data_IF_098214982790
#
_entry.id   IF_098214982790
#
_cell.length_a   1.000
_cell.length_b   1.000
_cell.length_c   1.000
_cell.angle_alpha   90.00
_cell.angle_beta   90.00
_cell.angle_gamma   90.00
#
_symmetry.space_group_name_H-M   'P 1'
#
loop_
_entity.id
_entity.type
_entity.pdbx_description
1 polymer ?
#
# COMPACT_ATOMS: atom_id res chain seq x y z
N UNK A 1 -18.22 4.30 5.54
CA UNK A 1 -17.32 3.34 5.29
C UNK A 1 -16.21 3.80 4.46
N UNK A 2 -14.72 3.44 5.82
CA UNK A 2 -13.61 4.28 5.44
C UNK A 2 -13.20 3.46 3.75
N UNK A 3 -12.25 3.80 3.18
CA UNK A 3 -11.55 3.01 2.09
C UNK A 3 -10.71 2.26 2.95
N UNK A 4 -11.65 1.15 2.71
CA UNK A 4 -10.72 -0.34 2.70
C UNK A 4 -9.75 -0.58 1.52
N UNK A 5 -8.19 -0.06 1.74
CA UNK A 5 -7.77 -0.51 0.72
C UNK A 5 -6.25 -1.66 1.05
N UNK A 6 -5.45 -2.52 0.17
CA UNK A 6 -5.15 -3.28 0.70
C UNK A 6 -4.09 -3.95 -0.86
N UNK A 7 -2.55 -4.38 -0.24
CA UNK A 7 -1.67 -4.82 -1.00
C UNK A 7 -1.51 -6.13 -2.06
N UNK A 8 -2.00 -5.67 -3.65
CA UNK A 8 -2.28 -6.49 -4.22
C UNK A 8 -1.17 -7.87 -4.10
N UNK A 9 0.19 -7.36 -3.94
CA UNK A 9 1.39 -8.41 -3.86
C UNK A 9 1.32 -9.62 -3.07
N UNK A 10 0.92 -8.67 -1.67
CA UNK A 10 0.97 -10.04 -0.92
C UNK A 10 -0.48 -10.14 0.02
N UNK A 11 -1.44 -9.74 -0.78
CA UNK A 11 -3.40 -9.44 -0.28
C UNK A 11 -2.97 -9.22 1.15
N UNK A 12 -2.94 -8.39 1.55
CA UNK A 12 -2.80 -8.15 3.40
C UNK A 12 -2.95 -6.34 3.28
N UNK A 13 -4.28 -5.81 3.87
CA UNK A 13 -4.37 -4.42 4.60
C UNK A 13 -3.40 -3.77 4.41
N UNK A 14 -3.34 -2.56 3.89
CA UNK A 14 -2.76 -1.50 4.68
C UNK A 14 -2.79 -0.95 6.23
N UNK A 15 -1.48 -1.19 6.80
CA UNK A 15 -1.84 -0.98 8.22
C UNK A 15 -0.41 0.22 8.76
N UNK A 16 -0.77 0.35 9.88
CA UNK A 16 0.47 1.08 10.72
C UNK A 16 2.03 0.61 10.43
N UNK A 17 1.89 -0.94 10.56
CA UNK A 17 2.70 -1.59 10.74
C UNK A 17 4.02 -1.84 9.38
N UNK A 18 3.53 -1.12 8.02
CA UNK A 18 4.23 -1.75 6.98
C UNK A 18 3.96 -0.08 6.02
N UNK A 19 5.35 0.36 5.39
CA UNK A 19 4.98 1.24 4.93
C UNK A 19 4.74 1.22 3.28
N UNK A 20 3.74 2.31 2.85
CA UNK A 20 3.13 2.17 1.76
C UNK A 20 3.78 3.03 0.86
N UNK A 21 4.07 2.41 -0.75
CA UNK A 21 4.84 3.05 -1.37
C UNK A 21 3.75 3.51 -2.86
N UNK A 22 3.52 4.49 -3.47
CA UNK A 22 3.05 4.78 -4.37
C UNK A 22 3.96 4.38 -5.75
N UNK A 23 3.47 4.27 -6.78
CA UNK A 23 4.40 4.76 -8.48
C UNK A 23 3.48 5.58 -8.75
N UNK A 24 4.52 6.25 -9.72
CA UNK A 24 3.83 7.37 -10.56
C UNK A 24 2.42 7.00 -11.82
N UNK A 25 1.73 6.06 -11.71
CA UNK A 25 0.35 5.43 -12.16
C UNK A 25 -0.52 5.29 -11.27
N UNK A 26 -0.05 5.86 -10.38
CA UNK A 26 -1.77 6.27 -8.73
C UNK A 26 -1.54 4.83 -8.00
N UNK A 27 -0.71 3.56 -8.51
CA UNK A 27 -1.46 2.34 -7.34
C UNK A 27 0.05 1.95 -6.38
N UNK A 28 -0.85 1.76 -5.21
CA UNK A 28 -0.15 1.66 -4.17
C UNK A 28 0.15 0.13 -3.64
N UNK A 29 1.67 0.06 -3.05
CA UNK A 29 1.92 -1.69 -2.62
C UNK A 29 2.83 -1.23 -1.10
N UNK A 30 2.65 -2.58 -0.42
CA UNK A 30 3.52 -2.30 0.57
C UNK A 30 5.48 -2.01 0.21
N UNK A 31 6.17 -1.22 0.50
CA UNK A 31 6.93 -0.59 -0.29
C UNK A 31 8.00 -2.18 -0.10
N UNK A 32 8.39 -3.13 0.64
CA UNK A 32 9.05 -4.47 0.98
C UNK A 32 8.42 -5.39 -0.27
N UNK A 33 7.04 -4.94 -0.81
CA UNK A 33 6.46 -6.15 -1.61
C UNK A 33 6.95 -5.51 -2.98
N UNK A 34 6.64 -4.17 -3.08
CA UNK A 34 7.19 -3.42 -4.54
C UNK A 34 8.79 -3.63 -4.67
N UNK A 35 9.53 -3.67 -3.78
CA UNK A 35 11.01 -3.90 -3.91
C UNK A 35 11.48 -5.02 -3.96
N UNK A 36 10.79 -6.28 -3.85
CA UNK A 36 10.81 -7.79 -3.77
C UNK A 36 10.40 -8.18 -5.62
N UNK A 37 9.05 -7.66 -6.25
CA UNK A 37 8.56 -7.58 -7.31
C UNK A 37 9.73 -7.01 -8.32
N UNK A 38 10.25 -5.57 -7.84
CA UNK A 38 11.04 -5.26 -9.00
C UNK A 38 12.51 -6.02 -9.16
N UNK A 39 12.78 -6.71 -7.83
CA UNK A 39 14.07 -7.61 -7.88
C UNK A 39 13.76 -8.87 -8.60
N UNK A 40 12.62 -9.60 -8.95
CA UNK A 40 11.89 -10.71 -9.55
C UNK A 40 11.56 -10.17 -10.88
N UNK A 41 11.03 -8.86 -11.22
CA UNK A 41 10.95 -8.44 -12.70
C UNK A 41 11.35 -7.88 -12.98
N UNK A 42 12.23 -8.28 -14.87
CA UNK A 42 13.68 -7.41 -15.20
C UNK A 42 12.82 -6.52 -15.90
N UNK A 43 11.46 -5.72 -15.98
CA UNK A 43 10.79 -5.11 -16.68
C UNK A 43 10.54 -4.13 -15.94
N UNK A 44 10.76 -4.02 -14.75
CA UNK A 44 10.21 -2.77 -13.55
C UNK A 44 8.79 -2.47 -14.04
N UNK A 45 7.57 -3.41 -14.00
CA UNK A 45 6.46 -2.86 -14.57
C UNK A 45 5.72 -3.08 -13.26
N UNK A 46 4.45 -1.81 -12.95
CA UNK A 46 3.31 -1.94 -12.04
C UNK A 46 2.78 -3.23 -11.89
N UNK A 47 2.36 -3.96 -10.80
CA UNK A 47 1.82 -5.13 -10.58
C UNK A 47 0.31 -5.35 -10.98
N UNK A 48 -0.20 -3.93 -10.99
CA UNK A 48 -1.26 -3.82 -11.50
C UNK A 48 -1.76 -3.75 -12.92
N UNK A 49 -1.43 -2.43 -13.76
CA UNK A 49 -1.81 -2.05 -14.90
C UNK A 49 -0.64 -2.24 -15.60
N UNK A 50 0.79 -3.05 -14.81
CA UNK A 50 1.36 -2.78 -16.16
C UNK A 50 2.33 -2.03 -16.78
N UNK A 51 1.73 -0.66 -16.65
CA UNK A 51 2.73 0.60 -16.58
C UNK A 51 4.44 0.42 -16.57
N UNK A 52 5.26 0.84 -17.50
CA UNK A 52 6.87 0.72 -16.78
C UNK A 52 7.24 1.86 -15.87
N UNK A 53 7.99 1.23 -14.85
CA UNK A 53 8.11 2.07 -13.57
C UNK A 53 10.01 2.42 -13.84
N UNK A 54 10.09 3.50 -13.57
CA UNK A 54 10.98 4.71 -13.46
C UNK A 54 11.27 4.00 -12.08
N UNK A 55 12.68 3.90 -11.24
CA UNK A 55 12.92 4.01 -10.09
C UNK A 55 13.18 5.47 -9.25
N UNK A 56 12.87 6.46 -10.06
CA UNK A 56 13.44 7.85 -9.99
C UNK A 56 11.84 8.24 -9.66
N UNK A 57 10.47 7.73 -10.07
CA UNK A 57 9.33 8.57 -9.79
C UNK A 57 8.41 7.17 -8.58
N UNK A 58 9.11 6.78 -7.96
CA UNK A 58 8.75 5.73 -6.75
C UNK A 58 8.70 6.69 -5.85
N UNK A 59 7.41 6.85 -4.99
CA UNK A 59 7.22 7.63 -3.91
C UNK A 59 7.24 6.44 -2.77
N UNK A 60 8.45 6.13 -2.19
CA UNK A 60 9.40 4.78 -0.80
C UNK A 60 8.34 4.80 0.09
N UNK A 61 7.30 6.04 0.37
CA UNK A 61 6.42 5.83 1.86
C UNK A 61 5.58 6.68 1.58
N UNK A 62 4.08 6.72 1.35
CA UNK A 62 3.14 7.74 2.10
C UNK A 62 2.84 7.60 3.21
N UNK A 63 2.36 9.36 3.91
CA UNK A 63 2.15 9.23 5.28
C UNK A 63 0.72 9.77 5.41
N UNK A 64 -0.38 9.17 5.41
CA UNK A 64 -1.90 9.61 5.38
C UNK A 64 -2.36 9.98 6.63
N UNK A 65 -2.73 10.99 7.06
CA UNK A 65 -3.66 11.34 8.10
C UNK A 65 -4.69 11.05 8.64
N UNK A 66 -5.03 9.66 8.95
CA UNK A 66 -5.97 9.01 9.28
C UNK A 66 -6.81 9.96 10.20
N UNK A 67 -7.65 10.15 9.71
CA UNK A 67 -9.13 10.83 10.93
C UNK A 67 -9.38 9.47 11.95
N UNK A 68 -9.17 9.53 13.34
CA UNK A 68 -9.51 8.64 14.21
C UNK A 68 -11.28 8.78 14.16
N UNK A 69 -11.74 7.44 13.72
CA UNK A 69 -12.99 6.84 14.18
C UNK A 69 -13.08 7.29 15.58
N UNK A 70 -14.01 8.67 16.35
CA UNK A 70 -14.30 8.47 17.88
C UNK A 70 -15.68 7.36 17.90
N UNK A 71 -15.62 6.12 17.97
CA UNK A 71 -16.93 5.46 18.77
C UNK A 71 -16.81 3.89 18.21
N UNK A 72 -15.85 3.11 18.90
CA UNK A 72 -16.48 2.10 19.87
C UNK A 72 -16.34 1.89 21.01
N UNK A 73 -17.88 2.09 21.34
CA UNK A 73 -17.87 1.76 22.59
C UNK A 73 -18.83 0.62 23.19
N UNK A 74 -18.28 -0.55 23.99
CA UNK A 74 -18.82 -1.30 24.57
C UNK A 74 -19.02 -2.87 24.14
N UNK A 75 -17.75 -3.48 24.27
CA UNK A 75 -17.85 -4.92 24.14
C UNK A 75 -17.68 -5.04 26.31
N UNK A 76 -18.53 -4.65 26.60
CA UNK A 76 -19.02 -4.97 27.94
C UNK A 76 -20.51 -5.51 28.28
N UNK A 77 -20.78 -7.00 27.62
CA UNK A 77 -21.35 -7.96 27.82
C UNK A 77 -20.88 -8.92 28.10
N UNK A 78 -20.90 -10.23 29.62
CA UNK A 78 -21.51 -9.58 30.85
C UNK A 78 -20.91 -11.21 31.34
#
# INVERSE_FOLDING_TARGET
MPIRAYCIICSDFFDHSKDVSAIHCGHTFHYECLLQWFQTAPSKTCPQCRKQVSTKHIINRLFFDVGIEEGTPLDAES
#
